data_IF_522722118773
#
_entry.id   IF_522722118773
#
_cell.length_a   1.000
_cell.length_b   1.000
_cell.length_c   1.000
_cell.angle_alpha   90.00
_cell.angle_beta   90.00
_cell.angle_gamma   90.00
#
_symmetry.space_group_name_H-M   'P 1'
#
loop_
_entity.id
_entity.type
_entity.pdbx_description
1 polymer ?
#
# COMPACT_ATOMS: atom_id res chain seq x y z
N UNK A 1 -4.82 26.41 -12.54
CA UNK A 1 -5.83 27.62 -13.03
C UNK A 1 -6.10 27.90 -13.92
N UNK A 2 -6.42 27.26 -15.65
CA UNK A 2 -7.06 26.97 -16.30
C UNK A 2 -8.40 25.91 -15.37
N UNK A 3 -8.00 24.89 -15.36
CA UNK A 3 -8.99 24.03 -14.99
C UNK A 3 -9.96 24.76 -13.68
N UNK A 4 -9.30 25.26 -12.93
CA UNK A 4 -10.51 25.38 -11.81
C UNK A 4 -11.11 26.72 -12.73
N UNK A 5 -10.60 27.98 -13.25
CA UNK A 5 -11.74 28.96 -14.20
C UNK A 5 -12.69 28.18 -14.82
N UNK A 6 -12.21 26.70 -15.53
CA UNK A 6 -13.28 26.54 -16.41
C UNK A 6 -14.35 25.76 -15.88
N UNK A 7 -14.09 24.85 -14.45
CA UNK A 7 -15.02 24.53 -13.56
C UNK A 7 -15.56 25.24 -12.95
N UNK A 8 -15.29 26.71 -12.44
CA UNK A 8 -15.83 27.47 -11.87
C UNK A 8 -17.35 28.02 -12.93
N UNK A 9 -17.07 28.12 -14.00
CA UNK A 9 -17.45 28.65 -15.40
C UNK A 9 -18.88 27.67 -15.81
N UNK A 10 -18.30 26.35 -15.65
CA UNK A 10 -19.38 25.33 -15.88
C UNK A 10 -20.14 25.23 -14.79
N UNK A 11 -19.87 25.91 -13.25
CA UNK A 11 -20.98 26.08 -12.21
C UNK A 11 -20.78 25.25 -11.33
N UNK A 12 -19.56 23.97 -11.34
CA UNK A 12 -18.63 23.43 -9.93
C UNK A 12 -17.39 24.20 -9.41
N UNK A 13 -17.79 25.53 -8.65
CA UNK A 13 -16.44 25.84 -8.14
C UNK A 13 -15.79 25.61 -7.29
N UNK A 14 -16.02 24.26 -6.57
CA UNK A 14 -15.86 23.56 -5.77
C UNK A 14 -15.16 22.25 -6.14
N UNK A 15 -13.93 22.28 -6.55
CA UNK A 15 -12.87 20.94 -7.08
C UNK A 15 -11.75 21.15 -6.26
N UNK A 16 -11.67 19.45 -5.71
CA UNK A 16 -10.49 19.30 -4.93
C UNK A 16 -9.46 18.77 -5.74
N UNK A 17 -8.33 19.62 -5.65
CA UNK A 17 -7.65 19.02 -6.31
C UNK A 17 -6.56 18.32 -5.89
N UNK A 18 -6.10 17.19 -6.10
CA UNK A 18 -5.71 15.74 -5.61
C UNK A 18 -4.76 15.33 -6.16
N UNK A 19 -3.39 15.16 -5.22
CA UNK A 19 -2.28 14.02 -5.66
C UNK A 19 -2.91 12.97 -6.12
N UNK A 20 -2.27 12.18 -7.30
CA UNK A 20 -2.76 11.05 -8.11
C UNK A 20 -1.91 10.29 -8.18
N UNK A 21 -1.67 9.16 -9.04
CA UNK A 21 -1.01 8.22 -9.48
C UNK A 21 -1.27 8.35 -11.10
N UNK A 22 0.13 8.46 -11.22
CA UNK A 22 -0.02 8.59 -13.10
C UNK A 22 0.02 7.06 -13.84
N UNK A 23 -0.19 6.07 -13.71
CA UNK A 23 -0.67 4.70 -13.74
C UNK A 23 0.03 4.37 -14.94
N UNK A 24 -0.31 3.92 -16.18
CA UNK A 24 0.12 3.46 -17.38
C UNK A 24 0.16 4.94 -18.43
N UNK A 25 -0.18 6.19 -17.97
CA UNK A 25 0.19 7.00 -18.83
C UNK A 25 1.78 7.97 -18.33
N UNK A 26 1.86 7.46 -16.87
CA UNK A 26 3.85 7.80 -16.76
C UNK A 26 3.21 9.56 -16.92
N UNK A 27 4.49 9.54 -16.39
CA UNK A 27 5.00 11.22 -15.81
C UNK A 27 5.59 11.11 -14.23
N UNK A 28 5.82 12.72 -14.20
CA UNK A 28 6.41 12.46 -12.63
C UNK A 28 5.24 13.45 -11.87
N UNK A 29 4.45 13.65 -12.28
CA UNK A 29 3.49 14.57 -11.36
C UNK A 29 2.01 14.03 -12.33
N UNK A 30 1.26 13.19 -11.33
CA UNK A 30 0.04 13.87 -12.04
C UNK A 30 -1.10 14.36 -10.36
N UNK A 31 -2.48 15.39 -11.16
CA UNK A 31 -3.40 15.65 -10.26
C UNK A 31 -4.80 15.63 -10.97
N UNK A 32 -5.91 14.97 -10.11
CA UNK A 32 -6.69 14.88 -10.95
C UNK A 32 -7.54 16.17 -9.55
N UNK A 33 -9.15 16.67 -10.44
CA UNK A 33 -9.73 17.58 -10.17
C UNK A 33 -11.25 16.81 -9.86
N UNK A 34 -11.53 16.92 -8.62
CA UNK A 34 -12.63 15.97 -8.14
C UNK A 34 -13.69 16.64 -7.31
N UNK A 35 -14.90 16.50 -7.81
CA UNK A 35 -15.72 16.85 -7.30
C UNK A 35 -16.49 15.79 -6.26
N UNK A 36 -16.26 16.66 -4.73
CA UNK A 36 -16.63 15.84 -3.70
C UNK A 36 -18.09 15.86 -3.45
N UNK A 37 -18.28 14.48 -3.43
CA UNK A 37 -19.80 13.95 -3.43
C UNK A 37 -19.83 12.70 -2.81
N UNK A 38 -21.02 12.00 -1.99
CA UNK A 38 -20.96 10.54 -1.18
C UNK A 38 -20.84 10.01 -2.42
N UNK A 39 -21.51 10.18 -3.70
CA UNK A 39 -22.02 9.10 -4.85
C UNK A 39 -20.79 9.05 -5.41
N UNK A 40 -19.39 9.65 -5.28
CA UNK A 40 -18.19 9.19 -6.25
C UNK A 40 -18.07 7.70 -5.57
N UNK A 41 -17.49 7.75 -6.84
CA UNK A 41 -16.44 5.79 -6.84
C UNK A 41 -14.87 6.03 -6.40
N UNK A 42 -14.26 7.24 -6.37
CA UNK A 42 -12.90 7.60 -5.52
C UNK A 42 -12.98 7.68 -4.19
N UNK A 43 -12.36 7.78 -3.74
CA UNK A 43 -11.86 7.70 -2.02
C UNK A 43 -11.00 8.63 -2.45
N UNK A 44 -10.55 9.68 -1.46
CA UNK A 44 -10.02 11.08 -1.45
C UNK A 44 -9.53 11.45 0.22
N UNK A 45 -8.38 11.37 0.45
CA UNK A 45 -7.70 11.47 1.75
C UNK A 45 -7.60 13.50 2.33
N UNK A 46 -8.18 13.67 2.74
CA UNK A 46 -8.40 15.28 3.02
C UNK A 46 -8.08 15.01 4.18
N UNK A 47 -7.07 16.42 4.53
CA UNK A 47 -6.24 17.12 5.95
C UNK A 47 -7.47 18.60 6.17
N UNK A 48 -8.07 18.37 6.95
CA UNK A 48 -8.39 19.40 7.30
C UNK A 48 -8.25 20.94 7.85
N UNK A 49 -6.62 20.44 8.30
CA UNK A 49 -5.33 21.31 9.37
C UNK A 49 -4.43 22.21 7.89
N UNK A 50 -4.29 21.56 6.96
CA UNK A 50 -3.53 22.06 6.24
C UNK A 50 -3.97 21.76 4.57
N UNK A 51 -4.68 21.01 4.28
CA UNK A 51 -5.54 21.74 3.28
C UNK A 51 -4.82 20.44 2.31
N UNK A 52 -3.82 19.68 2.51
CA UNK A 52 -3.46 18.06 2.17
C UNK A 52 -4.46 17.38 1.20
N UNK A 53 -4.30 16.79 -0.05
CA UNK A 53 -5.49 16.44 -0.55
C UNK A 53 -4.89 14.76 -1.41
N UNK A 54 -5.10 14.46 -1.67
CA UNK A 54 -4.54 13.30 -2.63
C UNK A 54 -6.04 11.56 -2.89
N UNK A 55 -6.09 11.21 -3.88
CA UNK A 55 -6.52 9.47 -3.90
C UNK A 55 -6.03 9.15 -3.13
N UNK A 56 -6.73 7.93 -2.41
CA UNK A 56 -6.30 7.02 -1.58
C UNK A 56 -5.01 5.81 -2.02
N UNK A 57 -5.40 6.36 -3.11
CA UNK A 57 -4.24 5.17 -4.18
C UNK A 57 -2.91 5.93 -4.36
N UNK A 58 -3.01 7.06 -4.26
CA UNK A 58 -1.67 7.54 -4.56
C UNK A 58 -0.85 8.23 -2.96
N UNK A 59 -1.92 8.57 -2.10
CA UNK A 59 -1.57 9.27 -0.37
C UNK A 59 -0.93 8.48 0.29
N UNK A 60 0.36 8.89 0.64
CA UNK A 60 1.43 7.90 1.43
C UNK A 60 0.88 7.79 2.72
N UNK A 61 1.11 6.57 3.35
CA UNK A 61 0.41 6.31 4.79
C UNK A 61 1.97 6.41 6.07
N UNK A 62 1.34 6.97 6.95
CA UNK A 62 2.07 7.29 7.83
C UNK A 62 2.07 6.38 9.14
N UNK A 63 2.83 5.62 9.26
CA UNK A 63 1.82 4.51 10.70
C UNK A 63 3.09 5.30 11.79
N UNK A 64 2.34 5.57 13.22
CA UNK A 64 2.92 5.30 14.19
C UNK A 64 3.09 3.30 15.14
N UNK A 65 4.41 3.25 15.32
CA UNK A 65 4.39 2.16 15.98
C UNK A 65 4.88 2.18 17.42
N UNK A 66 3.65 1.48 18.17
CA UNK A 66 4.16 1.34 19.93
C UNK A 66 3.78 -0.23 19.93
N UNK A 67 5.01 -0.70 20.56
CA UNK A 67 5.24 -2.33 20.44
C UNK A 67 4.51 -2.86 22.03
N UNK A 68 3.52 -3.30 22.11
CA UNK A 68 2.99 -3.74 23.23
C UNK A 68 3.27 -5.02 23.32
N UNK A 69 4.08 -6.03 22.72
CA UNK A 69 4.31 -7.34 23.24
C UNK A 69 5.94 -7.23 24.15
N UNK A 70 5.81 -8.20 24.58
CA UNK A 70 6.88 -8.18 25.53
C UNK A 70 8.06 -8.78 24.66
N UNK A 71 9.67 -8.52 25.18
CA UNK A 71 10.50 -8.83 24.08
C UNK A 71 10.63 -10.76 24.15
N UNK A 72 10.52 -11.14 23.10
CA UNK A 72 10.47 -12.68 23.28
C UNK A 72 11.67 -13.17 21.72
N UNK A 73 12.32 -14.43 21.82
CA UNK A 73 12.97 -15.40 20.94
C UNK A 73 11.82 -15.54 20.29
N UNK A 74 12.22 -15.71 18.66
CA UNK A 74 11.61 -16.48 17.57
C UNK A 74 11.54 -17.78 18.11
N UNK A 75 9.96 -18.12 18.48
CA UNK A 75 9.65 -19.50 18.57
C UNK A 75 8.35 -19.71 18.18
N UNK A 76 8.13 -21.28 17.86
CA UNK A 76 7.14 -21.60 16.78
C UNK A 76 5.69 -22.08 18.32
N UNK A 77 4.70 -21.38 17.59
CA UNK A 77 3.57 -21.96 18.62
C UNK A 77 2.41 -22.51 17.70
N UNK A 78 1.40 -24.03 18.24
CA UNK A 78 0.57 -24.26 17.63
C UNK A 78 -0.65 -23.21 17.53
N UNK A 79 -1.44 -22.71 16.63
CA UNK A 79 -2.64 -22.10 16.42
C UNK A 79 -3.54 -22.89 15.89
N UNK A 80 -4.12 -23.94 16.10
CA UNK A 80 -4.72 -24.32 15.03
C UNK A 80 -5.93 -23.87 14.63
N UNK A 81 -6.37 -23.46 13.65
CA UNK A 81 -7.82 -23.01 13.10
C UNK A 81 -7.68 -21.47 13.01
N UNK A 82 -6.14 -20.86 12.81
CA UNK A 82 -6.34 -20.33 12.95
C UNK A 82 -5.66 -19.18 11.55
N UNK A 83 -6.27 -19.36 10.46
CA UNK A 83 -6.02 -18.65 8.92
C UNK A 83 -6.02 -17.57 8.68
N UNK A 84 -7.04 -16.50 9.84
CA UNK A 84 -7.08 -15.30 9.33
C UNK A 84 -6.60 -14.77 10.85
N UNK A 85 -6.16 -13.50 10.59
CA UNK A 85 -5.68 -12.19 11.13
C UNK A 85 -6.66 -12.04 13.15
N UNK A 86 -8.29 -12.01 12.47
CA UNK A 86 -8.71 -12.46 13.58
C UNK A 86 -9.04 -13.32 14.42
N UNK A 87 -8.79 -14.40 13.84
CA UNK A 87 -8.97 -15.81 14.40
C UNK A 87 -7.57 -16.11 15.21
N UNK A 88 -6.35 -15.41 14.97
CA UNK A 88 -5.62 -15.69 15.66
C UNK A 88 -4.90 -14.73 16.85
N UNK A 89 -5.60 -12.91 16.50
CA UNK A 89 -5.91 -12.62 17.65
C UNK A 89 -6.35 -12.84 18.72
N UNK A 90 -7.90 -13.50 18.33
CA UNK A 90 -8.78 -13.56 19.51
C UNK A 90 -8.05 -15.29 20.07
N UNK A 91 -7.32 -16.20 19.08
CA UNK A 91 -6.65 -17.25 19.89
C UNK A 91 -5.31 -16.77 20.88
N UNK A 92 -4.31 -16.17 20.54
CA UNK A 92 -3.28 -15.32 21.25
C UNK A 92 -3.67 -14.72 22.53
N UNK A 93 -4.77 -13.67 22.48
CA UNK A 93 -4.86 -12.56 22.90
C UNK A 93 -4.53 -11.21 23.05
N UNK A 94 -4.04 -11.14 21.29
CA UNK A 94 -3.29 -10.27 20.99
C UNK A 94 -3.83 -9.03 19.81
N UNK A 95 -3.59 -7.59 20.04
CA UNK A 95 -4.11 -6.56 19.19
C UNK A 95 -3.60 -7.02 17.48
N UNK A 96 -4.55 -6.55 16.62
CA UNK A 96 -3.65 -7.08 15.14
C UNK A 96 -2.51 -5.92 14.86
N UNK A 97 -2.17 -5.02 15.43
CA UNK A 97 -1.08 -4.36 15.36
C UNK A 97 0.19 -5.64 16.06
N UNK A 98 0.34 -5.96 16.81
CA UNK A 98 1.06 -6.58 16.73
C UNK A 98 1.01 -7.75 15.87
N UNK A 99 0.82 -8.13 14.87
CA UNK A 99 0.96 -9.23 13.70
C UNK A 99 1.30 -8.74 12.62
N UNK A 100 2.45 -9.57 11.72
CA UNK A 100 2.35 -9.13 10.83
C UNK A 100 1.27 -10.09 9.30
N UNK A 101 0.68 -9.45 8.72
CA UNK A 101 0.10 -10.47 8.02
C UNK A 101 0.93 -10.38 6.63
N UNK A 102 0.83 -11.79 5.56
CA UNK A 102 1.06 -11.95 4.28
C UNK A 102 -0.23 -11.61 3.54
N UNK A 103 0.26 -10.70 2.79
CA UNK A 103 -1.14 -10.27 1.49
C UNK A 103 -0.19 -11.06 0.01
N UNK A 104 -0.89 -11.70 -0.63
CA UNK A 104 -0.15 -12.62 -1.69
C UNK A 104 -0.63 -12.11 -3.23
N UNK A 105 0.06 -11.79 -4.21
CA UNK A 105 -0.04 -11.42 -5.61
C UNK A 105 0.71 -12.41 -6.30
N UNK A 106 0.54 -12.21 -7.57
CA UNK A 106 0.99 -12.93 -8.58
C UNK A 106 1.48 -11.70 -9.88
N UNK A 107 2.81 -11.69 -10.32
CA UNK A 107 2.73 -10.78 -11.65
C UNK A 107 1.70 -11.47 -12.93
N UNK A 108 1.37 -10.73 -13.71
CA UNK A 108 0.87 -10.75 -14.48
C UNK A 108 1.26 -11.94 -15.91
N UNK A 109 2.57 -11.18 -15.74
CA UNK A 109 3.59 -11.92 -16.76
C UNK A 109 4.22 -13.03 -16.81
N UNK A 110 3.99 -13.65 -15.70
CA UNK A 110 4.64 -15.67 -15.20
C UNK A 110 4.28 -15.84 -14.33
N UNK A 111 3.32 -15.27 -13.25
CA UNK A 111 2.42 -16.10 -12.45
C UNK A 111 3.45 -15.90 -11.36
N UNK A 112 4.40 -15.66 -11.20
CA UNK A 112 5.59 -15.46 -10.07
C UNK A 112 4.77 -15.41 -8.92
N UNK A 113 5.19 -15.26 -7.64
CA UNK A 113 4.42 -14.90 -6.75
C UNK A 113 5.32 -13.71 -6.29
N UNK A 114 4.29 -12.56 -5.75
CA UNK A 114 4.44 -11.80 -4.63
C UNK A 114 4.07 -11.56 -3.51
N UNK A 115 4.49 -11.74 -1.69
CA UNK A 115 4.15 -11.28 -0.97
C UNK A 115 4.56 -10.32 -0.25
N UNK A 116 3.65 -9.50 0.09
CA UNK A 116 3.70 -8.26 1.02
C UNK A 116 3.34 -8.27 2.26
N UNK A 117 4.21 -8.67 3.40
CA UNK A 117 3.89 -8.04 4.76
C UNK A 117 3.83 -6.73 5.28
N UNK A 118 2.44 -7.01 5.79
CA UNK A 118 2.13 -5.71 6.66
C UNK A 118 1.58 -6.20 7.80
N UNK A 119 1.71 -4.71 8.69
CA UNK A 119 0.99 -4.89 9.86
C UNK A 119 -0.76 -5.50 10.01
N UNK A 120 -1.04 -6.41 10.85
CA UNK A 120 -1.82 -7.02 10.89
C UNK A 120 -3.16 -6.17 10.60
N UNK A 121 -3.92 -4.89 11.26
CA UNK A 121 -4.59 -4.09 11.14
C UNK A 121 -4.74 -3.08 10.17
N UNK A 122 -3.70 -3.22 9.07
CA UNK A 122 -3.49 -2.12 8.03
C UNK A 122 -4.26 -3.42 6.23
N UNK A 123 -4.43 -2.65 5.52
CA UNK A 123 -4.39 -3.27 4.19
C UNK A 123 -3.08 -2.34 3.13
N UNK A 124 -3.26 -3.44 2.37
CA UNK A 124 -2.73 -3.56 0.84
C UNK A 124 -3.11 -2.13 0.16
N UNK A 125 -2.65 -1.06 0.03
CA UNK A 125 -2.60 -0.76 -1.09
C UNK A 125 -2.13 -0.88 -3.12
N UNK A 126 -3.42 -1.64 -3.31
CA UNK A 126 -2.48 -2.65 -5.20
C UNK A 126 -1.77 -1.76 -5.79
N UNK A 127 -2.29 -0.59 -5.87
CA UNK A 127 -1.59 0.61 -6.69
C UNK A 127 0.01 0.57 -6.77
N UNK A 128 0.18 1.06 -5.03
CA UNK A 128 1.75 1.14 -4.33
C UNK A 128 2.08 -0.03 -4.54
N UNK A 129 1.61 -1.58 -4.28
CA UNK A 129 2.43 -2.45 -4.84
C UNK A 129 2.78 -2.84 -5.85
N UNK A 130 1.82 -2.41 -6.68
CA UNK A 130 2.24 -2.72 -8.24
C UNK A 130 2.96 -1.42 -8.85
N UNK A 131 3.41 -0.33 -8.05
CA UNK A 131 4.54 0.83 -8.42
C UNK A 131 5.61 0.02 -7.88
N UNK A 132 5.76 -0.28 -6.42
CA UNK A 132 6.89 -1.14 -6.59
C UNK A 132 7.72 -2.01 -7.03
N UNK A 133 6.68 -3.03 -7.38
CA UNK A 133 6.86 -4.08 -8.20
C UNK A 133 7.67 -4.02 -9.94
N UNK A 134 6.93 -2.84 -10.22
CA UNK A 134 7.20 -2.35 -11.71
C UNK A 134 6.64 -3.30 -12.41
N UNK A 135 5.26 -3.81 -12.67
CA UNK A 135 5.04 -4.76 -13.42
C UNK A 135 3.29 -4.80 -13.03
N UNK A 136 2.21 -5.37 -13.91
CA UNK A 136 1.26 -5.26 -13.39
C UNK A 136 1.18 -6.49 -12.79
N UNK A 137 0.02 -6.54 -11.87
CA UNK A 137 -0.19 -7.53 -10.52
C UNK A 137 -1.41 -7.74 -10.40
N UNK A 138 -1.67 -9.02 -9.74
CA UNK A 138 -2.96 -9.44 -9.42
C UNK A 138 -3.30 -10.37 -8.16
N UNK A 139 -4.13 -10.26 -7.90
CA UNK A 139 -4.42 -11.23 -6.55
C UNK A 139 -4.19 -12.72 -6.97
N UNK A 140 -3.32 -13.38 -5.39
CA UNK A 140 -2.76 -14.82 -5.98
C UNK A 140 -4.15 -15.79 -5.87
N UNK A 141 -3.90 -16.98 -6.68
CA UNK A 141 -4.70 -17.85 -6.27
C UNK A 141 -3.92 -19.03 -5.78
N UNK A 142 -3.99 -19.33 -3.80
CA UNK A 142 -3.22 -20.13 -3.82
C UNK A 142 -3.71 -21.99 -3.64
N UNK A 143 -3.06 -23.12 -4.81
CA UNK A 143 -3.64 -23.82 -4.49
C UNK A 143 -2.71 -24.81 -3.36
N UNK A 144 -3.31 -26.48 -3.02
CA UNK A 144 -3.01 -26.80 -2.33
C UNK A 144 -1.50 -27.80 -2.42
N UNK A 145 -1.18 -27.56 -3.77
CA UNK A 145 0.44 -27.79 -3.76
C UNK A 145 1.27 -26.47 -4.36
N UNK A 146 0.76 -25.43 -3.86
CA UNK A 146 1.78 -24.58 -3.53
C UNK A 146 2.90 -24.68 -2.90
N UNK A 147 4.37 -23.61 -3.39
CA UNK A 147 4.69 -23.33 -2.12
C UNK A 147 4.88 -21.77 -0.93
N UNK A 148 3.65 -21.97 -1.11
CA UNK A 148 2.93 -21.35 0.23
C UNK A 148 2.02 -21.58 0.66
N UNK A 149 1.87 -21.98 2.26
CA UNK A 149 0.74 -22.16 3.39
C UNK A 149 -0.19 -21.41 3.25
N UNK A 150 -1.33 -21.62 2.35
CA UNK A 150 -2.73 -20.65 2.72
C UNK A 150 -3.09 -20.09 4.42
N UNK A 151 -3.28 -18.83 4.93
CA UNK A 151 -3.24 -18.78 6.26
C UNK A 151 -2.28 -18.74 6.98
N UNK A 152 -1.52 -19.44 6.52
CA UNK A 152 -0.12 -19.62 7.75
C UNK A 152 1.10 -19.00 7.14
N UNK A 153 1.28 -18.16 6.11
CA UNK A 153 2.62 -17.68 5.59
C UNK A 153 3.20 -16.40 6.13
N UNK A 154 4.33 -16.93 6.16
CA UNK A 154 5.29 -16.26 7.16
C UNK A 154 6.57 -15.81 6.36
N UNK A 155 7.53 -14.71 6.69
CA UNK A 155 8.83 -14.54 5.66
C UNK A 155 9.86 -15.18 6.33
N UNK A 156 10.27 -16.10 7.41
CA UNK A 156 10.79 -16.52 8.12
C UNK A 156 11.34 -18.21 7.27
N UNK A 157 12.13 -17.97 6.59
CA UNK A 157 12.28 -19.43 5.83
C UNK A 157 10.68 -19.66 4.31
N UNK A 158 10.85 -18.53 3.92
CA UNK A 158 9.83 -18.61 3.04
C UNK A 158 10.54 -18.92 1.59
N UNK A 159 10.06 -19.58 0.61
CA UNK A 159 10.82 -20.01 -0.60
C UNK A 159 11.02 -18.68 -1.59
N UNK A 160 12.89 -19.02 -1.67
CA UNK A 160 13.43 -17.91 -2.18
C UNK A 160 12.88 -17.80 -4.02
N UNK A 161 12.01 -18.46 -4.46
CA UNK A 161 11.05 -18.18 -5.79
C UNK A 161 10.22 -17.11 -5.58
N UNK A 162 10.01 -16.75 -4.59
CA UNK A 162 9.13 -15.64 -4.02
C UNK A 162 9.78 -14.39 -3.93
N UNK A 163 9.09 -13.49 -4.52
CA UNK A 163 9.80 -12.09 -4.31
C UNK A 163 8.76 -11.31 -2.81
N UNK A 164 9.61 -10.79 -2.23
CA UNK A 164 9.14 -10.34 -0.70
C UNK A 164 9.09 -8.57 -0.76
N UNK A 165 7.61 -8.57 0.10
CA UNK A 165 7.72 -7.08 0.37
C UNK A 165 7.86 -6.25 1.94
N UNK A 166 8.04 -5.91 2.79
CA UNK A 166 7.77 -5.62 3.72
C UNK A 166 7.33 -3.77 3.77
N UNK A 167 5.99 -3.88 4.22
CA UNK A 167 5.50 -2.16 4.49
C UNK A 167 6.22 -2.04 5.65
N UNK A 168 6.23 -0.56 5.05
CA UNK A 168 6.78 0.35 6.10
C UNK A 168 6.34 0.43 8.06
N UNK A 169 4.90 0.06 8.00
CA UNK A 169 4.73 0.06 8.68
C UNK A 169 4.95 -0.80 9.92
N UNK A 170 5.69 -2.50 9.46
CA UNK A 170 6.78 -2.94 10.16
C UNK A 170 8.16 -2.56 10.73
N UNK A 171 8.51 -1.47 10.16
CA UNK A 171 9.74 -0.94 10.59
C UNK A 171 9.93 -0.52 11.91
N UNK A 172 10.61 -0.78 12.76
CA UNK A 172 11.14 -0.51 14.31
C UNK A 172 10.41 -0.98 15.08
N UNK A 173 9.35 -2.09 15.10
CA UNK A 173 8.24 -3.01 15.48
C UNK A 173 9.43 -4.43 16.26
N UNK A 174 9.72 -4.29 17.63
CA UNK A 174 10.49 -5.16 18.14
C UNK A 174 9.91 -6.42 18.12
N UNK A 175 8.84 -6.89 18.01
CA UNK A 175 8.11 -8.15 18.06
C UNK A 175 6.93 -8.31 17.43
N UNK A 176 6.81 -9.02 16.52
CA UNK A 176 5.27 -9.61 16.04
C UNK A 176 5.32 -11.02 16.06
N UNK A 177 3.59 -11.12 16.13
CA UNK A 177 3.55 -12.31 15.34
C UNK A 177 3.20 -12.97 13.81
N UNK A 178 3.64 -14.06 13.21
CA UNK A 178 3.37 -14.19 11.85
C UNK A 178 3.39 -15.39 11.34
N UNK A 179 2.91 -16.28 10.07
CA UNK A 179 3.13 -17.07 9.79
C UNK A 179 3.95 -17.84 9.90
N UNK A 180 4.47 -19.09 10.27
CA UNK A 180 4.98 -19.94 10.38
C UNK A 180 5.62 -21.07 8.73
N UNK A 181 5.03 -20.54 7.61
CA UNK A 181 5.06 -21.30 6.46
C UNK A 181 4.23 -23.15 7.02
N UNK A 182 3.47 -23.38 7.75
CA UNK A 182 3.46 -25.06 8.40
C UNK A 182 1.21 -24.57 8.51
N UNK A 183 1.03 -25.13 8.69
CA UNK A 183 -0.92 -25.30 8.88
C UNK A 183 -0.29 -25.40 10.29
N UNK A 184 -1.52 -24.53 10.93
CA UNK A 184 -1.74 -24.75 12.45
C UNK A 184 -0.71 -24.17 13.06
N UNK A 185 0.28 -23.12 12.45
CA UNK A 185 1.69 -22.76 12.83
C UNK A 185 1.79 -21.52 12.64
N UNK A 186 2.01 -21.01 13.74
CA UNK A 186 2.68 -19.16 13.78
C UNK A 186 4.26 -18.69 14.42
N UNK A 187 4.88 -18.10 14.15
CA UNK A 187 6.10 -17.67 15.15
C UNK A 187 5.52 -16.59 15.87
N UNK A 188 5.75 -16.35 17.61
CA UNK A 188 5.84 -15.60 17.97
C UNK A 188 7.11 -14.71 18.39
N UNK A 189 7.31 -13.55 18.62
CA UNK A 189 8.84 -13.05 18.73
C UNK A 189 9.59 -12.38 17.84
N UNK A 190 8.59 -12.73 15.97
CA UNK A 190 9.29 -12.55 14.96
C UNK A 190 9.64 -10.90 14.92
N UNK A 191 11.11 -10.59 14.94
CA UNK A 191 11.46 -9.17 14.27
C UNK A 191 11.98 -9.18 12.95
N UNK A 192 11.64 -8.02 12.31
CA UNK A 192 11.97 -7.83 10.85
C UNK A 192 13.67 -8.01 10.94
N UNK A 193 14.14 -6.99 11.97
CA UNK A 193 15.32 -6.68 11.66
C UNK A 193 16.51 -7.66 11.86
N UNK A 194 16.07 -8.74 12.69
CA UNK A 194 16.64 -10.17 13.32
C UNK A 194 16.53 -11.18 12.44
N UNK A 195 15.62 -11.12 11.71
CA UNK A 195 14.81 -12.35 11.25
C UNK A 195 14.77 -12.69 9.42
N UNK A 196 14.82 -10.95 9.18
CA UNK A 196 15.11 -11.07 8.00
C UNK A 196 15.99 -9.83 7.77
N UNK A 197 17.36 -9.94 7.73
CA UNK A 197 18.30 -8.13 7.64
C UNK A 197 17.98 -8.09 6.42
N UNK A 198 17.92 -8.62 5.17
CA UNK A 198 18.01 -8.67 3.69
C UNK A 198 16.45 -7.50 3.31
N UNK A 199 15.62 -7.22 4.92
CA UNK A 199 14.11 -7.03 4.40
C UNK A 199 14.45 -5.20 3.79
N UNK A 200 13.97 -5.01 2.54
CA UNK A 200 13.18 -3.84 2.34
C UNK A 200 12.11 -3.13 2.37
N UNK A 201 12.31 -1.99 2.95
CA UNK A 201 10.71 -1.84 3.27
C UNK A 201 9.98 -0.43 2.30
N UNK A 202 8.91 -0.57 2.16
CA UNK A 202 8.33 0.37 1.09
C UNK A 202 6.83 0.58 2.04
N UNK A 203 6.26 1.68 1.27
CA UNK A 203 4.62 2.22 1.22
C UNK A 203 3.69 1.68 0.71
N UNK A 204 3.40 1.05 1.41
CA UNK A 204 2.43 -0.13 1.11
C UNK A 204 1.01 -0.07 1.59
N UNK A 205 0.45 0.50 3.04
CA UNK A 205 -0.49 0.48 3.30
C UNK A 205 -1.36 2.05 2.84
N UNK A 206 -2.58 0.82 2.89
CA UNK A 206 -3.66 2.53 2.71
C UNK A 206 -3.33 3.02 3.28
N UNK A 207 -4.16 4.66 3.35
CA UNK A 207 -4.49 5.55 4.03
C UNK A 207 -5.48 5.58 4.47
N UNK A 208 -5.83 5.89 5.66
CA UNK A 208 -7.03 5.32 6.68
C UNK A 208 -8.25 6.67 7.34
N UNK A 209 -9.41 6.44 7.67
CA UNK A 209 -9.51 7.62 8.34
C UNK A 209 -9.10 7.64 9.68
N UNK A 210 -8.74 9.47 10.15
CA UNK A 210 -8.12 9.22 11.35
C UNK A 210 -6.38 9.46 10.93
N UNK A 211 -5.96 9.14 9.93
CA UNK A 211 -4.76 8.71 9.43
C UNK A 211 -3.64 9.73 9.82
N UNK A 212 -2.55 9.82 9.79
CA UNK A 212 -1.66 10.85 10.11
C UNK A 212 -1.67 11.61 8.72
N UNK A 213 -1.49 12.67 8.77
CA UNK A 213 -1.34 14.02 7.35
C UNK A 213 -0.08 13.44 7.25
N UNK A 214 0.69 13.43 6.00
CA UNK A 214 1.54 13.30 4.90
C UNK A 214 2.39 14.24 5.57
N UNK A 215 1.37 15.54 5.78
CA UNK A 215 2.32 16.79 5.02
C UNK A 215 2.65 18.24 6.54
N UNK A 216 1.26 17.46 7.38
CA UNK A 216 1.48 18.20 8.85
C UNK A 216 2.02 16.98 9.90
N UNK A 217 1.49 16.34 9.83
CA UNK A 217 1.79 14.88 10.70
C UNK A 217 0.98 14.85 11.98
N UNK A 218 -0.29 15.34 11.32
CA UNK A 218 -1.26 15.26 12.63
C UNK A 218 -1.88 14.20 12.52
N UNK A 219 -2.92 13.43 13.08
CA UNK A 219 -3.70 11.96 13.12
C UNK A 219 -5.21 12.89 12.77
N UNK A 220 -5.15 13.32 11.37
CA UNK A 220 -6.87 14.21 11.08
C UNK A 220 -7.13 14.00 9.54
N UNK A 221 -6.73 12.76 9.41
CA UNK A 221 -6.92 12.51 7.42
C UNK A 221 -8.42 12.15 8.01
N UNK A 222 -9.06 12.76 6.43
CA UNK A 222 -10.79 12.61 6.80
C UNK A 222 -11.05 12.21 5.07
N UNK A 223 -12.06 10.82 4.95
CA UNK A 223 -11.53 9.90 3.97
C UNK A 223 -13.04 10.84 3.24
N UNK A 224 -12.97 10.94 2.01
CA UNK A 224 -14.52 11.79 1.31
C UNK A 224 -14.21 11.01 0.01
N UNK A 225 -15.29 10.83 -0.52
CA UNK A 225 -16.00 10.59 -1.93
C UNK A 225 -16.05 11.26 -2.99
N UNK A 226 -15.47 11.27 -3.80
CA UNK A 226 -15.38 12.12 -5.09
C UNK A 226 -15.63 11.42 -6.43
N UNK A 227 -16.09 12.21 -7.41
CA UNK A 227 -16.60 11.96 -8.94
C UNK A 227 -14.73 13.01 -9.70
N UNK A 228 -13.78 12.36 -10.05
CA UNK A 228 -12.78 12.60 -11.19
C UNK A 228 -13.61 13.51 -12.19
N UNK A 229 -13.42 14.73 -12.11
CA UNK A 229 -13.73 15.98 -13.17
C UNK A 229 -12.91 16.36 -14.46
N UNK A 230 -11.62 15.63 -14.05
CA UNK A 230 -10.71 16.06 -15.08
C UNK A 230 -9.40 15.80 -13.91
N UNK A 231 -7.86 16.18 -14.95
CA UNK A 231 -6.87 15.02 -14.64
C UNK A 231 -5.70 15.81 -15.12
N UNK A 232 -4.64 15.95 -14.78
CA UNK A 232 -3.38 16.86 -15.66
C UNK A 232 -2.32 15.46 -14.96
N UNK A 233 -1.27 15.29 -16.21
CA UNK A 233 0.09 14.30 -16.01
C UNK A 233 0.73 15.20 -16.54
N UNK A 234 1.65 15.18 -15.82
CA UNK A 234 3.70 15.73 -16.24
C UNK A 234 4.34 14.82 -17.07
N UNK A 235 3.85 14.64 -18.83
CA UNK A 235 4.50 13.82 -19.07
C UNK A 235 5.83 13.64 -19.54
N UNK A 236 6.54 14.97 -19.40
CA UNK A 236 7.88 14.98 -19.70
C UNK A 236 8.21 14.46 -21.08
N UNK A 237 9.29 13.70 -21.58
CA UNK A 237 9.91 13.46 -22.84
C UNK A 237 9.33 12.07 -23.04
N UNK A 238 8.53 11.40 -21.97
CA UNK A 238 8.01 9.77 -22.01
C UNK A 238 7.79 9.40 -23.94
N UNK A 239 6.59 10.41 -23.90
CA UNK A 239 6.17 10.02 -25.63
C UNK A 239 7.14 10.06 -26.95
N UNK A 240 7.08 11.52 -26.54
CA UNK A 240 8.20 12.23 -27.73
C UNK A 240 9.05 11.58 -28.24
N UNK A 241 10.05 11.27 -27.13
CA UNK A 241 11.02 9.94 -27.13
C UNK A 241 10.89 9.02 -27.53
N UNK A 242 9.43 8.09 -27.34
CA UNK A 242 9.52 7.07 -27.66
C UNK A 242 8.79 7.15 -29.56
N UNK A 243 8.43 7.84 -29.80
CA UNK A 243 8.11 8.41 -30.93
C UNK A 243 8.97 8.77 -31.97
N UNK A 244 10.43 9.24 -31.53
CA UNK A 244 11.11 9.69 -32.23
C UNK A 244 10.90 11.43 -32.81
N UNK A 245 9.95 12.32 -31.85
CA UNK A 245 9.63 13.09 -32.33
C UNK A 245 10.57 14.31 -31.87
N UNK A 246 10.93 14.96 -32.58
CA UNK A 246 12.04 15.94 -32.86
C UNK A 246 11.44 17.45 -33.18
N UNK A 247 11.53 18.96 -32.80
CA UNK A 247 11.36 20.17 -33.51
C UNK A 247 13.10 20.60 -34.08
N UNK A 248 12.63 21.32 -35.44
CA UNK A 248 14.35 21.79 -35.39
C UNK A 248 14.28 23.52 -34.74
N UNK A 249 15.48 23.98 -33.72
CA UNK A 249 15.29 25.13 -33.11
C UNK A 249 15.89 26.02 -34.32
N UNK A 250 16.26 27.08 -33.56
CA UNK A 250 16.91 28.41 -34.08
C UNK A 250 18.43 28.12 -34.75
N UNK A 251 18.81 26.82 -34.52
CA UNK A 251 20.14 26.16 -35.07
C UNK A 251 20.19 25.12 -36.22
N UNK A 252 19.06 24.57 -36.50
CA UNK A 252 18.65 23.59 -36.92
C UNK A 252 18.50 22.32 -36.36
#
# INVERSE_FOLDING_TARGET
DAYSRIFARCGIPEVAIVKSDSGMMGGSISHEYMLLTPVGEDSIAICPECGYSANVEAAPSIIKNENKIPKEELKEVSTPGTGTIEELCDFLKIPAENTAKAVVYQKNADDSYIVAFIRGDLDINETKLTNAVGEDIHPAVIEDDSILTAGFIGPVGISDKVTVYFDNSLEGIDYLVTGANKVDTHYTGFNVERDCPDAKYVDLAKITEGGICPNCGKPVINISRGIEVGNIFQLGTKYSKAMNFTYADENG
#
